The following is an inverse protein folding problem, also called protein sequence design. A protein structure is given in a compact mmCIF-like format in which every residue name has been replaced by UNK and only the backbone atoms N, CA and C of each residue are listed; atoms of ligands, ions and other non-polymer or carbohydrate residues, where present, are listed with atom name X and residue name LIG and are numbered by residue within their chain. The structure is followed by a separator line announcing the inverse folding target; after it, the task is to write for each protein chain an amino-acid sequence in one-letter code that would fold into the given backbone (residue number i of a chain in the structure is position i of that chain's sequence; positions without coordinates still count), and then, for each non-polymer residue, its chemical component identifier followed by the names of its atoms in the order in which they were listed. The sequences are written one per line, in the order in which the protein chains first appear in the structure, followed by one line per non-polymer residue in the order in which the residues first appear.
data_IF_521918501352
#
_entry.id   IF_521918501352
#
_cell.length_a   1.000
_cell.length_b   1.000
_cell.length_c   1.000
_cell.angle_alpha   90.00
_cell.angle_beta   90.00
_cell.angle_gamma   90.00
#
_symmetry.space_group_name_H-M   'P 1'
#
loop_
_entity.id
_entity.type
_entity.pdbx_description
1 polymer ?
#
# COMPACT_ATOMS: atom_id res chain seq x y z
N UNK A 1 11.51 -40.40 -12.75
CA UNK A 1 11.37 -39.81 -11.82
C UNK A 1 10.97 -38.71 -11.68
N UNK A 2 10.78 -37.50 -11.66
CA UNK A 2 10.64 -36.03 -11.62
C UNK A 2 9.98 -35.97 -10.48
N UNK A 3 10.18 -35.48 -9.40
CA UNK A 3 9.27 -35.21 -7.92
C UNK A 3 8.76 -33.69 -8.56
N UNK A 4 7.71 -33.45 -8.44
CA UNK A 4 7.05 -31.95 -8.39
C UNK A 4 6.53 -32.10 -7.04
N UNK A 5 7.28 -31.12 -6.66
CA UNK A 5 7.17 -30.31 -5.29
C UNK A 5 5.83 -29.43 -5.99
N UNK A 6 4.92 -30.13 -5.39
CA UNK A 6 3.85 -28.90 -5.28
C UNK A 6 3.59 -27.66 -3.82
N UNK A 7 4.36 -26.61 -4.24
CA UNK A 7 4.24 -25.71 -3.24
C UNK A 7 2.77 -25.52 -2.53
N UNK A 8 2.11 -26.03 -1.76
CA UNK A 8 0.94 -26.09 -1.08
C UNK A 8 0.89 -24.17 -0.67
N UNK A 9 -0.32 -23.95 -1.99
CA UNK A 9 -0.99 -22.26 -1.58
C UNK A 9 -1.91 -22.81 -0.25
N UNK A 10 -1.08 -22.35 1.16
CA UNK A 10 -1.77 -22.39 2.18
C UNK A 10 -3.10 -21.09 1.44
N UNK A 11 -3.99 -21.69 1.97
CA UNK A 11 -5.42 -20.95 1.85
C UNK A 11 -5.76 -20.32 2.82
N UNK A 12 -5.66 -19.24 2.85
CA UNK A 12 -6.24 -18.31 3.91
C UNK A 12 -7.01 -18.56 4.80
N UNK A 13 -7.83 -19.24 5.56
CA UNK A 13 -9.20 -19.04 6.71
C UNK A 13 -9.90 -18.02 6.03
N UNK A 14 -10.98 -18.55 5.82
CA UNK A 14 -12.20 -16.98 4.97
C UNK A 14 -12.45 -16.51 6.37
N UNK A 15 -12.43 -17.24 7.46
CA UNK A 15 -12.92 -16.36 8.53
C UNK A 15 -11.84 -14.96 9.02
N UNK A 16 -10.40 -15.50 9.07
CA UNK A 16 -9.33 -14.53 9.04
C UNK A 16 -9.53 -13.49 7.85
N UNK A 17 -9.63 -13.92 6.75
CA UNK A 17 -10.33 -13.21 5.67
C UNK A 17 -11.20 -12.18 5.62
N UNK A 18 -12.38 -12.56 6.45
CA UNK A 18 -13.20 -11.70 6.62
C UNK A 18 -13.01 -11.16 7.66
N UNK A 19 -12.30 -10.84 8.80
CA UNK A 19 -11.87 -10.43 9.57
C UNK A 19 -10.81 -9.40 9.29
N UNK A 20 -10.19 -9.61 8.25
CA UNK A 20 -8.68 -8.66 7.86
C UNK A 20 -9.50 -7.50 6.66
N UNK A 21 -10.73 -8.12 5.96
CA UNK A 21 -11.89 -6.97 5.22
C UNK A 21 -12.29 -6.23 5.95
N UNK A 22 -13.02 -7.19 7.31
CA UNK A 22 -13.80 -5.60 8.35
C UNK A 22 -13.18 -4.31 9.17
N UNK A 23 -11.42 -5.10 9.48
CA UNK A 23 -10.54 -4.24 9.86
C UNK A 23 -9.39 -3.92 9.27
N UNK A 24 -9.97 -3.76 7.86
CA UNK A 24 -8.72 -3.22 6.80
C UNK A 24 -8.89 -1.68 6.36
N UNK A 25 -7.99 -1.66 6.39
CA UNK A 25 -6.83 -0.24 6.55
C UNK A 25 -6.85 0.52 4.99
N UNK A 26 -7.11 1.84 4.85
CA UNK A 26 -7.03 2.74 3.81
C UNK A 26 -5.50 3.37 3.74
N UNK A 27 -4.96 3.29 2.55
CA UNK A 27 -4.11 4.35 2.03
C UNK A 27 -4.26 5.23 0.72
N UNK A 28 -5.00 6.20 0.84
CA UNK A 28 -5.64 6.89 -0.35
C UNK A 28 -4.54 7.85 -0.57
N UNK A 29 -3.67 8.10 -1.71
CA UNK A 29 -2.66 8.37 -2.55
C UNK A 29 -3.05 9.56 -3.41
N UNK A 30 -3.24 10.59 -3.34
CA UNK A 30 -3.30 11.56 -4.21
C UNK A 30 -2.13 12.13 -5.37
N UNK A 31 -2.79 12.31 -6.34
CA UNK A 31 -2.15 13.27 -7.66
C UNK A 31 -0.58 12.43 -8.13
N UNK A 32 -1.20 10.88 -7.97
CA UNK A 32 0.33 10.07 -8.08
C UNK A 32 0.29 9.98 -9.89
N UNK A 33 1.43 10.34 -10.36
CA UNK A 33 1.59 10.59 -11.63
C UNK A 33 0.76 8.77 -12.87
N UNK A 34 0.71 8.84 -13.68
CA UNK A 34 0.82 7.38 -14.20
C UNK A 34 1.53 6.89 -14.96
N UNK A 35 1.44 5.47 -15.21
CA UNK A 35 2.53 4.74 -15.78
C UNK A 35 4.11 4.79 -14.53
N UNK A 36 4.01 5.33 -13.45
CA UNK A 36 4.72 5.27 -12.49
C UNK A 36 4.77 3.43 -11.67
N UNK A 37 5.81 3.43 -11.25
CA UNK A 37 5.39 1.84 -10.58
C UNK A 37 5.26 2.36 -9.20
N UNK A 38 4.19 1.64 -8.47
CA UNK A 38 4.04 1.58 -6.91
C UNK A 38 3.96 0.64 -6.36
N UNK A 39 4.34 0.39 -5.04
CA UNK A 39 4.56 -0.89 -4.86
C UNK A 39 4.14 0.03 -3.00
N UNK A 40 3.68 -1.56 -2.38
CA UNK A 40 3.25 -1.96 -1.40
C UNK A 40 3.54 -3.38 -0.46
N UNK A 41 4.66 -3.51 -0.02
CA UNK A 41 5.19 -4.87 1.13
C UNK A 41 5.85 -5.42 -0.63
N UNK A 42 5.43 -6.63 -0.72
CA UNK A 42 5.84 -7.32 -2.04
C UNK A 42 5.19 -6.98 -2.66
N UNK A 43 4.42 -6.52 -2.86
CA UNK A 43 3.67 -6.36 -4.14
C UNK A 43 3.92 -4.83 -5.15
N UNK A 44 4.16 -5.01 -6.53
CA UNK A 44 3.92 -4.13 -7.16
C UNK A 44 2.87 -3.52 -8.49
N UNK A 45 2.39 -2.47 -8.73
CA UNK A 45 1.86 -2.50 -9.44
C UNK A 45 2.12 -1.10 -10.61
N UNK A 46 1.47 -1.11 -11.82
CA UNK A 46 1.95 0.04 -12.50
C UNK A 46 0.28 1.16 -12.39
N UNK A 47 0.57 2.35 -12.27
CA UNK A 47 -0.20 3.24 -12.20
C UNK A 47 -0.76 4.00 -12.85
N UNK A 48 -2.51 3.25 -13.11
CA UNK A 48 -3.75 3.57 -13.90
C UNK A 48 -3.97 4.69 -13.61
N UNK A 49 -4.80 5.62 -14.47
CA UNK A 49 -5.27 6.83 -14.44
C UNK A 49 -6.57 6.67 -13.91
N UNK A 50 -7.07 5.84 -13.08
CA UNK A 50 -7.94 5.72 -12.01
C UNK A 50 -7.32 5.78 -10.47
N UNK A 51 -6.18 5.26 -10.26
CA UNK A 51 -5.77 4.69 -9.15
C UNK A 51 -5.49 5.58 -8.07
N UNK A 52 -5.71 5.67 -6.77
CA UNK A 52 -5.76 6.33 -6.16
C UNK A 52 -5.17 5.46 -4.55
N UNK A 53 -4.50 4.27 -4.79
CA UNK A 53 -4.44 3.27 -3.69
C UNK A 53 -5.05 2.09 -3.33
N UNK A 54 -4.74 1.94 -2.02
CA UNK A 54 -4.97 0.14 -1.60
C UNK A 54 -6.28 0.68 -0.34
N UNK A 55 -7.48 -0.66 -0.37
CA UNK A 55 -7.88 -0.46 0.10
C UNK A 55 -7.95 -2.07 1.03
N UNK A 56 -7.99 -2.19 2.18
CA UNK A 56 -8.27 -3.59 2.79
C UNK A 56 -6.59 -4.11 3.24
N UNK A 57 -6.17 -3.06 3.54
CA UNK A 57 -4.29 -3.05 3.66
C UNK A 57 -4.77 -3.90 5.08
N UNK A 58 -4.45 -4.90 5.53
CA UNK A 58 -4.12 -5.46 7.20
C UNK A 58 -3.62 -5.01 7.61
N UNK A 59 -3.96 -4.72 9.44
CA UNK A 59 -3.47 -3.67 9.93
C UNK A 59 -1.67 -4.09 10.71
N UNK A 60 -1.25 -3.27 10.60
CA UNK A 60 0.15 -3.20 10.94
C UNK A 60 1.47 -2.49 9.94
N UNK A 61 2.53 -3.09 10.41
CA UNK A 61 4.15 -2.07 9.46
C UNK A 61 3.57 -2.50 8.19
N UNK A 62 3.84 -1.36 7.35
CA UNK A 62 3.89 -1.90 5.90
C UNK A 62 4.63 -0.79 5.39
N UNK A 63 5.34 -1.20 4.31
CA UNK A 63 6.53 -0.51 3.44
C UNK A 63 5.72 0.05 1.79
N UNK A 64 5.81 1.43 1.78
CA UNK A 64 5.16 1.88 0.64
C UNK A 64 6.19 2.30 -0.11
N UNK A 65 6.45 1.91 -1.47
CA UNK A 65 7.55 2.70 -2.50
C UNK A 65 6.61 2.51 -3.71
N UNK A 66 8.08 3.63 -4.70
CA UNK A 66 7.25 3.76 -5.78
C UNK A 66 8.88 4.67 -6.40
N UNK A 67 8.74 3.94 -7.96
CA UNK A 67 9.93 4.43 -8.75
C UNK A 67 9.28 5.11 -9.96
N UNK A 68 9.84 6.38 -10.13
CA UNK A 68 9.65 7.40 -11.55
C UNK A 68 10.31 6.44 -12.44
N UNK A 69 9.74 7.08 -13.75
CA UNK A 69 10.47 6.61 -14.69
C UNK A 69 11.29 7.22 -15.18
N UNK A 70 12.30 7.32 -15.35
CA UNK A 70 13.42 8.02 -16.01
C UNK A 70 13.02 9.10 -17.63
N UNK A 71 13.30 10.31 -17.28
CA UNK A 71 12.87 10.87 -18.49
C UNK A 71 13.31 10.30 -19.95
N UNK A 72 14.50 9.41 -20.19
CA UNK A 72 14.75 8.91 -21.13
C UNK A 72 14.30 7.54 -21.48
N UNK A 73 13.57 6.84 -20.82
CA UNK A 73 12.55 5.78 -20.43
C UNK A 73 13.32 4.30 -20.63
N UNK A 74 14.78 4.61 -20.53
CA UNK A 74 15.90 3.37 -20.39
C UNK A 74 16.07 3.18 -18.80
N UNK A 75 16.15 3.73 -17.63
CA UNK A 75 16.51 3.69 -16.59
C UNK A 75 15.56 3.67 -15.74
N UNK A 76 15.22 3.04 -14.20
CA UNK A 76 14.21 3.43 -13.42
C UNK A 76 15.14 4.49 -12.71
N UNK A 77 14.53 5.21 -12.09
CA UNK A 77 14.50 6.18 -11.18
C UNK A 77 14.70 5.95 -9.74
N UNK A 78 15.88 6.08 -8.91
CA UNK A 78 16.11 5.30 -7.26
C UNK A 78 14.27 4.99 -6.94
N UNK A 79 14.13 4.10 -6.31
CA UNK A 79 13.02 3.72 -5.59
C UNK A 79 12.93 4.84 -4.23
N UNK A 80 12.22 5.06 -4.08
CA UNK A 80 11.33 6.08 -3.28
C UNK A 80 10.79 5.26 -2.15
N UNK A 81 10.58 5.13 -0.99
CA UNK A 81 9.45 4.52 0.11
C UNK A 81 9.71 5.31 1.24
N UNK A 82 8.93 4.63 2.27
CA UNK A 82 8.08 4.89 3.11
C UNK A 82 7.59 4.01 4.25
N UNK A 83 7.82 3.47 5.48
CA UNK A 83 7.48 2.97 6.25
C UNK A 83 5.90 3.44 6.93
N UNK A 84 4.89 2.98 6.93
CA UNK A 84 3.63 3.36 7.71
C UNK A 84 3.27 1.86 8.39
N UNK A 85 2.81 2.33 9.70
CA UNK A 85 1.95 1.23 10.88
C UNK A 85 0.41 1.60 10.86
N UNK A 86 -0.34 0.59 10.14
CA UNK A 86 -1.87 1.15 10.17
C UNK A 86 -2.26 0.40 11.04
N UNK A 87 -3.15 1.76 11.45
CA UNK A 87 -4.46 1.07 13.01
C UNK A 87 -5.63 0.24 12.11
N UNK A 88 -5.98 -0.44 12.65
CA UNK A 88 -7.78 -1.41 12.28
C UNK A 88 -8.59 -0.12 11.88
N UNK A 89 -9.19 -0.19 10.50
CA UNK A 89 -9.92 0.65 10.06
C UNK A 89 -9.70 2.24 9.38
N UNK A 90 -8.13 2.40 9.83
CA UNK A 90 -7.37 3.78 9.68
C UNK A 90 -7.52 4.01 8.25
N UNK A 91 -7.66 5.17 7.94
CA UNK A 91 -7.37 5.81 6.76
C UNK A 91 -5.95 6.71 6.76
N UNK A 92 -4.76 6.26 5.79
CA UNK A 92 -3.66 6.96 5.84
C UNK A 92 -3.97 7.78 4.37
N UNK A 93 -3.63 9.42 4.54
CA UNK A 93 -3.64 9.82 2.99
C UNK A 93 -2.69 10.71 2.87
N UNK A 94 -1.82 10.42 1.46
CA UNK A 94 -0.41 11.16 1.28
C UNK A 94 -0.98 11.85 -0.18
N UNK A 95 -0.17 12.63 -0.63
CA UNK A 95 -0.02 13.43 -1.96
C UNK A 95 1.22 13.57 -2.42
N UNK A 96 1.14 13.56 -3.83
CA UNK A 96 2.69 13.47 -4.75
C UNK A 96 2.87 14.92 -4.83
N UNK A 97 3.86 15.17 -4.50
CA UNK A 97 4.75 16.61 -4.48
C UNK A 97 5.74 16.46 -6.08
N UNK A 98 5.01 16.70 -6.95
CA UNK A 98 5.45 17.17 -8.19
C UNK A 98 6.88 17.85 -8.60
N UNK A 99 7.19 18.58 -7.08
CA UNK A 99 8.68 19.31 -7.04
C UNK A 99 9.62 18.25 -6.55
N UNK A 100 9.47 17.35 -5.62
CA UNK A 100 10.25 16.97 -4.49
C UNK A 100 10.00 15.46 -5.04
N UNK A 101 9.11 15.05 -6.19
CA UNK A 101 8.98 13.88 -7.01
C UNK A 101 8.81 12.42 -5.27
N UNK A 102 7.76 13.04 -4.62
CA UNK A 102 7.47 12.50 -3.56
C UNK A 102 6.26 12.04 -2.62
N UNK A 103 5.79 11.42 -2.46
CA UNK A 103 4.46 11.05 -1.12
C UNK A 103 4.89 12.00 -0.11
N UNK A 104 3.94 12.95 0.13
CA UNK A 104 4.08 13.96 1.23
C UNK A 104 2.68 13.66 2.26
N UNK A 105 2.91 14.32 3.28
CA UNK A 105 1.42 14.21 4.56
C UNK A 105 1.08 15.75 3.83
N UNK A 106 -0.21 15.39 4.47
CA UNK A 106 -1.02 17.01 3.73
C UNK A 106 -1.32 17.49 5.59
N UNK A 107 -1.52 18.64 5.29
CA UNK A 107 -2.29 20.00 6.36
C UNK A 107 -3.86 18.68 7.17
N UNK A 108 -3.38 18.38 8.43
CA UNK A 108 -4.42 17.80 9.06
C UNK A 108 -5.88 18.15 8.89
N UNK A 109 -6.56 19.40 8.15
CA UNK A 109 -7.49 19.74 7.50
C UNK A 109 -7.55 19.14 6.53
N UNK A 110 -6.69 18.81 5.78
CA UNK A 110 -7.03 17.61 4.58
C UNK A 110 -6.88 16.35 4.97
N UNK A 111 -6.13 16.07 5.96
CA UNK A 111 -6.29 14.44 6.26
C UNK A 111 -7.64 13.93 6.71
N UNK A 112 -8.48 14.65 7.25
CA UNK A 112 -9.58 15.09 8.15
C UNK A 112 -10.50 14.77 6.73
N UNK A 113 -10.65 15.75 6.19
CA UNK A 113 -11.67 15.79 4.98
C UNK A 113 -11.44 14.42 3.75
N UNK A 114 -10.56 13.77 3.58
CA UNK A 114 -10.16 13.23 2.14
C UNK A 114 -10.29 11.78 3.56
N UNK A 115 -10.13 11.62 4.43
CA UNK A 115 -10.59 10.48 5.19
C UNK A 115 -12.02 10.21 5.33
N UNK A 116 -13.03 11.58 5.66
CA UNK A 116 -14.08 11.54 5.67
C UNK A 116 -14.26 11.26 4.20
N UNK A 117 -14.17 11.20 2.94
CA UNK A 117 -14.79 11.28 1.91
C UNK A 117 -14.72 9.57 1.58
N UNK A 118 -13.51 9.00 1.84
CA UNK A 118 -13.15 7.26 1.72
C UNK A 118 -14.00 6.62 2.46
N UNK A 119 -14.40 6.80 3.82
CA UNK A 119 -15.48 6.37 4.72
C UNK A 119 -16.91 6.30 3.71
N UNK A 120 -17.19 7.52 3.26
CA UNK A 120 -17.99 7.76 2.16
C UNK A 120 -18.27 6.80 1.60
N UNK A 121 -17.23 6.00 0.73
CA UNK A 121 -17.12 5.77 -0.05
C UNK A 121 -17.24 6.12 -1.78
N UNK A 122 -16.16 7.63 -1.14
CA UNK A 122 -16.55 8.32 -2.47
C UNK A 122 -15.12 7.91 -3.69
N UNK A 123 -14.09 7.04 -3.14
CA UNK A 123 -12.95 6.64 -3.56
C UNK A 123 -13.03 5.00 -4.12
N UNK A 124 -14.32 4.54 -3.79
CA UNK A 124 -14.25 3.25 -3.91
C UNK A 124 -13.72 2.33 -4.97
N UNK A 125 -14.51 2.53 -6.15
CA UNK A 125 -13.54 2.56 -7.50
C UNK A 125 -12.41 3.10 -7.93
N UNK A 126 -11.84 3.93 -7.59
CA UNK A 126 -10.34 4.22 -7.57
C UNK A 126 -9.46 3.53 -6.42
N UNK A 127 -10.24 3.02 -5.72
CA UNK A 127 -8.95 1.83 -4.57
C UNK A 127 -8.93 0.74 -5.15
N UNK A 128 -7.27 0.13 -4.98
CA UNK A 128 -7.12 -1.36 -5.61
C UNK A 128 -7.50 -2.31 -3.96
N UNK A 129 -7.90 -3.38 -4.21
CA UNK A 129 -7.95 -4.34 -3.34
C UNK A 129 -6.55 -4.65 -2.98
N UNK A 130 -5.75 -4.79 -1.76
CA UNK A 130 -4.82 -5.02 -1.40
C UNK A 130 -5.12 -6.90 -1.57
N UNK A 131 -3.56 -7.36 -2.01
CA UNK A 131 -3.90 -8.72 -1.73
C UNK A 131 -3.50 -9.64 -0.88
N UNK A 132 -4.22 -10.09 -0.41
CA UNK A 132 -4.10 -11.09 1.03
C UNK A 132 -3.11 -12.38 0.84
N UNK A 133 -3.31 -12.81 -0.38
CA UNK A 133 -2.38 -13.95 -0.75
C UNK A 133 -1.06 -13.60 -0.57
N UNK A 134 -0.52 -12.30 -0.78
CA UNK A 134 1.06 -12.01 -0.46
C UNK A 134 1.41 -11.51 1.12
N UNK A 135 0.23 -11.31 1.74
CA UNK A 135 0.21 -10.73 2.97
C UNK A 135 1.32 -11.76 3.76
N UNK A 136 0.91 -13.13 3.68
CA UNK A 136 1.34 -14.20 4.79
C UNK A 136 3.07 -13.98 4.49
N UNK A 137 3.54 -14.23 3.27
CA UNK A 137 5.12 -12.98 3.12
C UNK A 137 5.48 -12.31 3.86
N UNK A 138 5.02 -11.23 3.69
CA UNK A 138 5.18 -10.02 4.43
C UNK A 138 4.87 -9.80 6.11
N UNK A 139 3.93 -10.42 6.48
CA UNK A 139 4.21 -10.51 8.21
C UNK A 139 5.20 -11.44 8.37
N UNK A 140 6.14 -12.46 7.92
CA UNK A 140 6.79 -13.04 7.93
C UNK A 140 8.11 -12.31 8.45
N UNK A 141 8.15 -11.44 6.86
CA UNK A 141 9.57 -10.68 7.10
C UNK A 141 9.45 -9.39 7.68
N UNK A 142 8.43 -9.15 8.43
CA UNK A 142 7.89 -7.66 9.10
C UNK A 142 7.67 -8.21 10.57
N UNK A 143 7.60 -9.10 10.66
CA UNK A 143 7.38 -9.38 11.73
C UNK A 143 7.59 -9.27 13.48
N UNK A 144 8.92 -8.31 13.41
CA UNK A 144 9.96 -7.89 14.10
C UNK A 144 9.94 -6.32 14.07
N UNK A 145 9.37 -5.76 13.36
CA UNK A 145 9.12 -4.28 12.57
C UNK A 145 8.06 -3.62 13.57
N UNK A 146 8.57 -3.24 14.91
CA UNK A 146 7.88 -2.57 15.97
C UNK A 146 7.44 -0.88 15.46
N UNK A 147 6.57 -0.50 16.14
CA UNK A 147 6.04 1.03 15.62
C UNK A 147 7.16 1.70 15.92
N UNK A 148 7.77 1.32 17.18
CA UNK A 148 8.53 2.57 18.08
C UNK A 148 10.08 1.95 17.05
N UNK A 149 10.17 0.93 16.67
CA UNK A 149 11.74 0.70 15.44
C UNK A 149 11.42 1.57 14.09
N UNK A 150 10.28 1.87 13.89
CA UNK A 150 10.03 2.83 12.46
C UNK A 150 9.87 3.75 12.95
N UNK A 151 9.28 4.37 13.92
CA UNK A 151 9.93 5.75 14.39
C UNK A 151 10.82 6.32 14.37
N UNK A 152 12.22 5.88 14.51
CA UNK A 152 13.44 5.97 15.04
C UNK A 152 14.15 5.74 13.47
N UNK A 153 13.54 5.71 12.33
CA UNK A 153 14.74 5.76 10.92
C UNK A 153 14.12 7.26 10.90
#
# INVERSE_FOLDING_TARGET
MASGGGGATARMDPEAATELVRKGSTLLLLDVPQRILFGIDTQVFSVGPKFKGMKMVPPGPHFVYYCSSSRSGSEFAPTVGFFVTMQPSEVIVRKWDAQEERLIKLSEEEEIRYSEAVRRFEFDDQLGPYNLESYGDWKQLSNYLSQSTIERL
#
